data_IF_255088169717
#
_entry.id   IF_255088169717
#
_cell.length_a   1.000
_cell.length_b   1.000
_cell.length_c   1.000
_cell.angle_alpha   90.00
_cell.angle_beta   90.00
_cell.angle_gamma   90.00
#
_symmetry.space_group_name_H-M   'P 1'
#
loop_
_entity.id
_entity.type
_entity.pdbx_description
1 polymer ?
#
# COMPACT_ATOMS: atom_id res chain seq x y z
N UNK A 1 -17.76 -19.49 -37.79
CA UNK A 1 -16.91 -20.09 -36.32
C UNK A 1 -16.31 -18.75 -35.40
N UNK A 2 -17.04 -18.62 -34.26
CA UNK A 2 -17.49 -17.43 -33.38
C UNK A 2 -16.58 -17.53 -32.22
N UNK A 3 -15.09 -16.89 -32.38
CA UNK A 3 -14.01 -17.38 -30.65
C UNK A 3 -15.28 -16.80 -29.68
N UNK A 4 -15.47 -17.66 -28.91
CA UNK A 4 -15.68 -17.90 -27.69
C UNK A 4 -14.75 -17.32 -26.92
N UNK A 5 -14.70 -15.29 -26.67
CA UNK A 5 -14.32 -15.44 -25.90
C UNK A 5 -14.42 -15.14 -24.10
N UNK A 6 -14.06 -16.31 -23.61
CA UNK A 6 -14.54 -16.75 -22.41
C UNK A 6 -13.61 -17.30 -21.87
N UNK A 7 -12.37 -15.92 -21.32
CA UNK A 7 -11.68 -16.53 -20.45
C UNK A 7 -11.78 -17.24 -19.20
N UNK A 8 -11.08 -17.78 -17.98
CA UNK A 8 -11.68 -18.28 -17.03
C UNK A 8 -11.91 -17.49 -16.02
N UNK A 9 -13.04 -18.07 -15.49
CA UNK A 9 -13.60 -17.12 -14.40
C UNK A 9 -12.52 -17.08 -13.13
N UNK A 10 -12.23 -15.83 -13.00
CA UNK A 10 -11.12 -15.78 -12.00
C UNK A 10 -12.06 -15.27 -10.65
N UNK A 11 -11.85 -15.95 -9.57
CA UNK A 11 -12.60 -15.51 -8.34
C UNK A 11 -11.49 -15.06 -7.16
N UNK A 12 -11.60 -14.08 -6.16
CA UNK A 12 -11.04 -13.69 -5.46
C UNK A 12 -11.08 -13.77 -3.90
N UNK A 13 -10.55 -13.90 -2.83
CA UNK A 13 -10.79 -14.39 -1.73
C UNK A 13 -9.69 -13.78 -0.79
N UNK A 14 -10.11 -13.27 0.78
CA UNK A 14 -9.05 -13.01 1.64
C UNK A 14 -8.31 -14.46 2.31
N UNK A 15 -7.29 -14.12 2.44
CA UNK A 15 -6.29 -15.27 3.30
C UNK A 15 -5.59 -15.00 4.28
N UNK A 16 -6.48 -15.48 5.78
CA UNK A 16 -5.77 -14.45 6.79
C UNK A 16 -4.36 -14.82 6.70
N UNK A 17 -3.88 -13.60 7.42
CA UNK A 17 -2.18 -13.81 7.26
C UNK A 17 -1.05 -14.70 7.73
N UNK A 18 -1.69 -15.49 9.28
CA UNK A 18 -1.43 -17.05 9.47
C UNK A 18 -1.64 -17.93 8.68
N UNK A 19 -2.26 -18.21 7.66
CA UNK A 19 -2.49 -18.73 6.41
C UNK A 19 -2.09 -18.53 5.27
N UNK A 20 -1.59 -17.37 5.28
CA UNK A 20 -0.98 -16.93 4.12
C UNK A 20 0.68 -17.38 3.55
N UNK A 21 0.60 -18.37 2.78
CA UNK A 21 1.96 -18.59 2.58
C UNK A 21 2.95 -17.96 1.95
N UNK A 22 2.86 -17.05 1.50
CA UNK A 22 3.40 -15.66 0.77
C UNK A 22 3.91 -14.92 2.02
N UNK A 23 3.34 -15.28 3.07
CA UNK A 23 3.83 -14.38 4.20
C UNK A 23 5.62 -14.50 5.00
N UNK A 24 5.72 -16.25 4.44
CA UNK A 24 6.97 -16.32 4.73
C UNK A 24 8.33 -16.17 3.71
N UNK A 25 7.69 -15.58 2.37
CA UNK A 25 9.11 -15.18 1.56
C UNK A 25 9.22 -13.61 2.32
N UNK A 26 8.64 -13.00 2.81
CA UNK A 26 8.81 -11.40 3.06
C UNK A 26 9.09 -11.55 4.49
N UNK A 27 8.73 -12.72 5.30
CA UNK A 27 9.15 -12.77 7.12
C UNK A 27 10.44 -13.09 7.31
N UNK A 28 10.80 -14.22 6.33
CA UNK A 28 12.13 -15.03 5.91
C UNK A 28 12.25 -16.10 6.37
N UNK A 29 12.72 -17.14 6.13
CA UNK A 29 12.51 -18.39 6.42
C UNK A 29 14.00 -18.90 6.30
N UNK A 30 14.52 -20.07 7.14
CA UNK A 30 15.82 -20.85 6.64
C UNK A 30 15.35 -21.86 5.49
N UNK A 31 16.84 -22.01 5.00
CA UNK A 31 16.59 -22.69 3.79
C UNK A 31 16.22 -24.42 4.00
N UNK A 32 16.11 -24.60 5.52
CA UNK A 32 15.21 -26.32 5.74
C UNK A 32 14.24 -26.21 6.20
N UNK A 33 13.86 -24.83 6.97
CA UNK A 33 12.36 -24.47 7.42
C UNK A 33 11.89 -24.21 5.44
N UNK A 34 11.89 -23.55 4.88
CA UNK A 34 11.59 -23.52 3.66
C UNK A 34 11.40 -25.01 2.69
N UNK A 35 12.59 -25.82 2.71
CA UNK A 35 12.25 -27.10 1.98
C UNK A 35 10.55 -28.00 2.74
N UNK A 36 10.79 -27.50 4.30
CA UNK A 36 9.71 -28.11 4.70
C UNK A 36 7.88 -27.34 4.98
N UNK A 37 8.39 -26.71 4.60
CA UNK A 37 7.11 -25.84 5.07
C UNK A 37 6.25 -25.67 4.07
N UNK A 38 5.14 -25.54 4.33
CA UNK A 38 3.49 -25.35 3.65
C UNK A 38 3.18 -25.05 2.01
N UNK A 39 4.28 -23.84 1.88
CA UNK A 39 4.17 -23.19 0.34
C UNK A 39 4.11 -24.00 -0.35
N UNK A 40 4.87 -25.22 -0.18
CA UNK A 40 4.85 -25.96 -1.83
C UNK A 40 3.37 -27.09 -1.78
N UNK A 41 3.08 -26.93 -0.43
CA UNK A 41 1.50 -27.98 -0.64
C UNK A 41 0.65 -26.83 -0.72
N UNK A 42 0.30 -25.64 0.31
CA UNK A 42 -0.82 -24.74 0.37
C UNK A 42 -1.25 -24.94 1.57
N UNK A 43 -1.78 -23.99 2.21
CA UNK A 43 -2.76 -24.63 3.66
C UNK A 43 -4.10 -25.28 3.63
N UNK A 44 -3.95 -25.92 4.30
CA UNK A 44 -4.94 -27.46 4.50
C UNK A 44 -6.63 -26.98 3.64
N UNK A 45 -7.22 -25.88 4.23
CA UNK A 45 -8.41 -25.49 3.93
C UNK A 45 -8.49 -25.23 2.57
N UNK A 46 -7.73 -25.18 1.36
CA UNK A 46 -7.84 -25.19 0.05
C UNK A 46 -8.19 -26.43 -0.20
N UNK A 47 -8.27 -27.71 0.32
CA UNK A 47 -8.19 -29.35 -0.36
C UNK A 47 -9.71 -29.24 0.07
N UNK A 48 -10.65 -28.01 1.06
CA UNK A 48 -11.98 -28.58 1.55
C UNK A 48 -12.89 -27.99 0.56
N UNK A 49 -14.28 -28.21 0.73
CA UNK A 49 -15.17 -27.68 0.02
C UNK A 49 -15.11 -26.17 0.53
N UNK A 50 -15.21 -25.05 -0.58
CA UNK A 50 -15.75 -23.78 -0.63
C UNK A 50 -16.58 -23.50 0.22
N UNK A 51 -17.56 -24.12 0.76
CA UNK A 51 -18.57 -24.15 1.82
C UNK A 51 -18.14 -24.40 3.50
N UNK A 52 -16.85 -25.57 3.29
CA UNK A 52 -16.29 -25.29 4.04
C UNK A 52 -15.00 -24.65 4.54
N UNK A 53 -14.91 -23.15 4.46
CA UNK A 53 -14.19 -22.45 4.64
C UNK A 53 -14.72 -21.53 5.23
N UNK A 54 -13.81 -21.07 6.50
CA UNK A 54 -13.96 -19.61 7.26
C UNK A 54 -14.34 -18.66 6.66
N UNK A 55 -16.14 -18.32 7.20
CA UNK A 55 -16.61 -17.34 6.70
C UNK A 55 -15.97 -16.04 6.02
N UNK A 56 -15.07 -15.70 7.01
CA UNK A 56 -13.97 -14.19 6.31
C UNK A 56 -13.04 -14.86 5.16
N UNK A 57 -13.20 -15.56 4.30
CA UNK A 57 -11.86 -16.63 3.09
C UNK A 57 -13.64 -16.04 2.14
N UNK A 58 -14.81 -15.78 2.46
CA UNK A 58 -15.98 -15.53 0.95
C UNK A 58 -14.92 -15.05 -0.02
N UNK A 59 -15.79 -16.38 -1.04
CA UNK A 59 -14.90 -15.47 -2.60
C UNK A 59 -16.07 -14.75 -3.09
N UNK A 60 -15.41 -13.87 -4.26
CA UNK A 60 -15.75 -12.43 -5.09
C UNK A 60 -15.48 -12.55 -6.08
N UNK A 61 -16.26 -12.27 -7.22
CA UNK A 61 -15.61 -11.70 -8.66
C UNK A 61 -15.46 -10.55 -8.55
N UNK A 62 -14.48 -9.77 -8.76
CA UNK A 62 -13.86 -8.38 -9.53
C UNK A 62 -14.52 -8.33 -11.00
N UNK A 63 -16.27 -7.57 -10.91
CA UNK A 63 -16.97 -7.17 -11.86
C UNK A 63 -15.94 -6.26 -12.44
N UNK A 64 -15.33 -5.77 -13.35
CA UNK A 64 -14.40 -4.89 -14.28
C UNK A 64 -15.37 -3.93 -15.16
N UNK A 65 -16.57 -3.28 -14.29
CA UNK A 65 -17.74 -2.44 -14.42
C UNK A 65 -16.74 -1.41 -15.43
N UNK A 66 -16.93 -1.25 -16.53
CA UNK A 66 -16.08 -0.64 -17.67
C UNK A 66 -15.79 0.99 -17.86
N UNK A 67 -16.32 1.16 -16.25
CA UNK A 67 -16.82 3.17 -15.85
C UNK A 67 -16.50 3.39 -14.35
N UNK A 68 -16.04 2.69 -13.63
CA UNK A 68 -15.65 2.89 -12.17
C UNK A 68 -14.71 2.31 -11.63
N UNK A 69 -13.42 3.66 -11.41
CA UNK A 69 -12.44 3.83 -10.47
C UNK A 69 -12.87 3.27 -9.27
N UNK A 70 -12.41 2.05 -9.08
CA UNK A 70 -12.39 1.46 -7.48
C UNK A 70 -12.11 2.28 -6.57
N UNK A 71 -12.45 3.08 -5.74
CA UNK A 71 -12.11 3.61 -4.88
C UNK A 71 -11.67 2.68 -4.01
N UNK A 72 -10.22 2.26 -4.17
CA UNK A 72 -9.89 1.97 -3.30
C UNK A 72 -9.47 3.44 -2.02
N UNK A 73 -10.09 3.26 -1.09
CA UNK A 73 -10.31 3.92 0.12
C UNK A 73 -8.79 4.11 1.04
N UNK A 74 -8.06 4.60 -0.30
CA UNK A 74 -7.09 5.73 0.11
C UNK A 74 -7.77 6.71 0.06
N UNK A 75 -7.57 7.44 2.26
CA UNK A 75 -8.10 8.50 2.23
C UNK A 75 -7.06 9.47 1.42
N UNK A 76 -7.59 9.24 0.43
CA UNK A 76 -6.98 10.71 -0.53
C UNK A 76 -7.82 11.96 -0.19
N UNK A 77 -6.99 12.56 0.50
CA UNK A 77 -7.08 13.88 1.42
C UNK A 77 -7.33 14.81 0.18
N UNK A 78 -8.21 14.81 -0.36
CA UNK A 78 -8.53 15.61 -1.90
C UNK A 78 -8.74 17.44 -1.24
N UNK A 79 -7.62 17.65 -0.45
CA UNK A 79 -7.49 19.08 -0.27
C UNK A 79 -6.01 18.77 -0.40
N UNK A 80 -5.56 19.06 -1.72
CA UNK A 80 -3.82 18.75 -2.19
C UNK A 80 -4.21 21.07 -2.65
N UNK A 81 -4.23 21.60 -1.51
CA UNK A 81 -3.68 23.58 -1.85
C UNK A 81 -2.42 23.42 -3.16
N UNK A 82 -2.72 23.79 -3.97
CA UNK A 82 -1.71 23.92 -5.05
C UNK A 82 -0.34 24.12 -4.58
N UNK A 83 -0.81 25.40 -3.65
CA UNK A 83 0.57 25.69 -2.83
C UNK A 83 0.79 25.16 -1.47
N UNK A 84 0.47 23.92 -1.19
CA UNK A 84 1.33 23.22 -0.41
C UNK A 84 2.73 22.85 -0.72
N UNK A 85 3.68 23.19 0.92
CA UNK A 85 5.03 22.71 0.55
C UNK A 85 5.28 21.18 0.18
N UNK A 86 4.20 20.43 -0.34
CA UNK A 86 4.06 19.20 -0.46
C UNK A 86 3.22 18.80 -1.09
N UNK A 87 3.08 19.67 -2.40
CA UNK A 87 2.48 18.55 -3.57
C UNK A 87 3.13 17.78 -4.17
N UNK A 88 2.26 16.28 -3.60
CA UNK A 88 2.35 14.81 -4.11
C UNK A 88 2.52 14.90 -5.37
N UNK A 89 1.34 15.09 -6.39
CA UNK A 89 1.69 14.99 -7.72
C UNK A 89 3.29 15.73 -8.37
N UNK A 90 3.64 16.75 -7.21
CA UNK A 90 4.81 17.02 -8.24
C UNK A 90 6.05 16.34 -7.49
N UNK A 91 5.83 15.72 -6.48
CA UNK A 91 6.83 15.21 -6.27
C UNK A 91 7.02 13.77 -6.71
N UNK A 92 5.67 13.17 -6.89
CA UNK A 92 6.06 12.00 -7.89
C UNK A 92 6.94 12.08 -9.18
N UNK A 93 6.68 13.27 -9.64
CA UNK A 93 7.17 13.28 -11.63
C UNK A 93 8.16 13.78 -11.18
N UNK A 94 9.25 14.47 -9.85
CA UNK A 94 10.51 14.71 -9.70
C UNK A 94 11.54 14.14 -9.05
N UNK A 95 11.01 13.00 -8.67
CA UNK A 95 11.57 12.05 -7.41
C UNK A 95 11.16 10.52 -8.26
N UNK A 96 12.49 10.10 -8.71
CA UNK A 96 12.31 8.62 -9.14
C UNK A 96 11.69 7.62 -7.59
N UNK A 97 11.41 7.85 -6.80
CA UNK A 97 11.25 7.28 -5.38
C UNK A 97 10.65 8.36 -4.22
N UNK A 98 9.77 7.48 -3.57
CA UNK A 98 8.90 8.02 -2.09
C UNK A 98 10.12 8.04 -1.83
N UNK A 99 11.07 7.33 -1.59
CA UNK A 99 11.59 7.31 -0.47
C UNK A 99 12.66 8.10 -0.48
N UNK A 100 13.30 8.59 -1.64
CA UNK A 100 13.97 9.76 -1.75
C UNK A 100 13.63 11.19 -1.60
N UNK A 101 11.78 11.21 -1.87
CA UNK A 101 11.27 11.87 -1.47
C UNK A 101 10.83 12.71 0.14
N UNK A 102 10.72 11.33 0.38
CA UNK A 102 10.79 11.40 2.18
C UNK A 102 11.90 12.04 3.15
N UNK A 103 13.25 11.44 2.21
CA UNK A 103 14.63 12.16 2.89
C UNK A 103 14.25 13.09 2.63
N UNK A 104 14.47 13.84 1.33
CA UNK A 104 14.78 15.57 1.31
C UNK A 104 14.13 16.24 2.12
N UNK A 105 12.59 16.06 2.01
CA UNK A 105 11.70 16.72 2.59
C UNK A 105 12.00 16.46 4.39
N UNK A 106 12.61 15.62 4.84
CA UNK A 106 12.68 15.26 6.11
C UNK A 106 14.31 16.55 6.35
N UNK A 107 15.08 16.26 5.40
CA UNK A 107 16.16 17.53 5.68
C UNK A 107 15.80 18.49 5.64
N UNK A 108 15.35 18.61 4.37
CA UNK A 108 14.80 20.72 4.74
C UNK A 108 13.85 21.14 6.02
N UNK A 109 13.00 20.21 6.06
CA UNK A 109 12.36 20.11 7.08
C UNK A 109 13.49 20.54 8.48
N UNK A 110 14.53 19.53 8.77
CA UNK A 110 15.34 19.60 9.99
C UNK A 110 16.16 21.16 9.50
N UNK A 111 16.43 21.75 8.88
CA UNK A 111 17.38 22.78 8.07
C UNK A 111 16.24 23.80 8.74
N UNK A 112 15.04 23.91 8.13
CA UNK A 112 14.13 24.78 8.52
C UNK A 112 13.95 24.84 10.14
N UNK A 113 13.85 23.66 10.69
CA UNK A 113 13.62 23.30 12.30
C UNK A 113 15.01 24.33 12.62
N UNK A 114 15.82 24.47 12.68
CA UNK A 114 17.80 24.78 12.72
C UNK A 114 17.80 26.33 12.83
N UNK A 115 17.47 26.33 11.75
CA UNK A 115 17.09 27.91 11.31
C UNK A 115 16.54 28.70 12.40
N UNK A 116 14.74 28.38 12.84
CA UNK A 116 13.90 28.76 13.56
C UNK A 116 14.80 28.99 14.92
N UNK A 117 15.06 27.88 15.18
CA UNK A 117 16.07 27.44 17.00
C UNK A 117 16.81 28.31 16.46
N UNK A 118 17.53 28.98 15.50
CA UNK A 118 18.76 29.84 15.74
C UNK A 118 17.95 31.31 15.85
N UNK A 119 17.26 31.41 15.62
CA UNK A 119 15.91 33.18 15.62
C UNK A 119 15.88 33.33 16.72
N UNK A 120 15.69 35.16 16.63
CA UNK A 120 15.94 35.70 17.81
C UNK A 120 14.53 35.69 18.13
N UNK A 121 13.79 35.56 19.84
CA UNK A 121 12.81 35.71 19.98
C UNK A 121 11.48 36.59 19.30
N UNK A 122 11.69 37.63 18.95
CA UNK A 122 11.17 38.74 18.13
C UNK A 122 10.95 38.37 17.01
N UNK A 123 11.49 37.98 15.99
CA UNK A 123 11.75 37.12 14.65
C UNK A 123 10.68 35.89 14.77
N UNK A 124 11.01 34.80 15.64
CA UNK A 124 10.29 33.91 15.94
C UNK A 124 8.65 34.29 16.21
N UNK A 125 8.29 35.19 17.10
CA UNK A 125 7.15 35.54 16.88
C UNK A 125 6.06 35.85 15.88
N UNK A 126 7.12 36.77 15.17
CA UNK A 126 6.68 37.51 13.65
C UNK A 126 5.94 35.68 12.79
N UNK A 127 6.91 34.56 12.75
CA UNK A 127 6.67 33.25 11.73
C UNK A 127 5.28 32.78 12.35
N UNK A 128 5.57 32.76 13.72
CA UNK A 128 4.07 31.62 14.22
C UNK A 128 2.59 32.23 13.79
N UNK A 129 2.42 33.93 14.09
CA UNK A 129 1.55 34.62 14.37
C UNK A 129 0.58 34.82 12.96
N UNK A 130 1.29 34.64 12.14
CA UNK A 130 0.13 34.47 10.65
C UNK A 130 -0.33 33.30 9.85
#
# INVERSE_FOLDING_TARGET
>A
MEIIECGPRIQFGYVPTHLNPADCATRGLSGNEFSTHYWWNGPEFVTKDPNDWPTVMSLFMITFDDDTAIETTSHHISHCDTNSLLNWHKLEKEYSSVYKAKRVTALVLRFIQRCIAKTTAVTRNRITTN
#
